data_IF_175385680813
#
_entry.id   IF_175385680813
#
_cell.length_a   1.000
_cell.length_b   1.000
_cell.length_c   1.000
_cell.angle_alpha   90.00
_cell.angle_beta   90.00
_cell.angle_gamma   90.00
#
_symmetry.space_group_name_H-M   'P 1'
#
loop_
_entity.id
_entity.type
_entity.pdbx_description
1 polymer ?
#
# COMPACT_ATOMS: atom_id res chain seq x y z
N UNK A 1 40.94 61.47 -17.97
CA UNK A 1 40.58 60.45 -16.94
C UNK A 1 39.86 59.79 -17.05
N UNK A 2 39.35 58.83 -17.96
CA UNK A 2 38.40 57.82 -18.13
C UNK A 2 37.95 56.89 -17.41
N UNK A 3 37.08 56.48 -17.05
CA UNK A 3 36.47 55.92 -16.76
C UNK A 3 35.57 54.78 -17.56
N UNK A 4 36.36 53.68 -18.01
CA UNK A 4 35.07 52.56 -18.51
C UNK A 4 34.35 51.73 -17.70
N UNK A 5 33.41 52.04 -18.13
CA UNK A 5 32.15 50.93 -17.08
C UNK A 5 31.62 49.84 -18.07
N UNK A 6 31.94 48.75 -18.45
CA UNK A 6 31.91 47.68 -18.96
C UNK A 6 30.63 47.03 -18.21
N UNK A 7 28.97 47.32 -18.75
CA UNK A 7 28.01 46.07 -17.90
C UNK A 7 28.03 45.47 -18.81
N UNK A 8 28.35 44.18 -18.82
CA UNK A 8 28.03 42.94 -19.33
C UNK A 8 27.04 42.19 -19.08
N UNK A 9 26.10 42.41 -19.58
CA UNK A 9 24.72 41.90 -19.56
C UNK A 9 24.57 40.88 -19.99
N UNK A 10 24.94 39.45 -19.63
CA UNK A 10 25.41 38.25 -19.53
C UNK A 10 23.29 38.03 -19.18
N UNK A 11 22.17 38.10 -20.30
CA UNK A 11 20.81 37.23 -20.23
C UNK A 11 21.25 36.14 -20.80
N UNK A 12 21.36 35.36 -19.65
CA UNK A 12 21.52 33.51 -19.75
C UNK A 12 19.35 33.17 -19.79
N UNK A 13 18.93 33.22 -21.07
CA UNK A 13 17.60 32.41 -20.90
C UNK A 13 17.95 31.06 -21.08
N UNK A 14 17.81 30.90 -19.50
CA UNK A 14 17.24 29.06 -19.09
C UNK A 14 16.17 29.17 -19.82
N UNK A 15 15.93 28.01 -20.78
CA UNK A 15 14.99 27.20 -21.23
C UNK A 15 14.46 26.42 -19.76
N UNK A 16 13.11 27.22 -18.94
CA UNK A 16 12.20 26.09 -18.35
C UNK A 16 11.89 25.19 -19.41
N UNK A 17 12.55 23.75 -19.95
CA UNK A 17 11.88 22.62 -20.35
C UNK A 17 11.01 22.58 -18.89
N UNK A 18 9.92 22.53 -19.23
CA UNK A 18 8.39 22.64 -18.59
C UNK A 18 8.53 20.99 -19.05
N UNK A 19 8.86 20.10 -18.38
CA UNK A 19 8.79 18.43 -17.85
C UNK A 19 7.39 18.31 -17.20
N UNK A 20 6.59 17.97 -17.91
CA UNK A 20 4.61 17.46 -17.43
C UNK A 20 5.35 17.03 -16.43
N UNK A 21 5.30 17.46 -15.33
CA UNK A 21 5.17 16.79 -13.49
C UNK A 21 4.15 15.93 -13.56
N UNK A 22 3.72 15.17 -14.52
CA UNK A 22 2.65 14.13 -14.03
C UNK A 22 2.99 13.47 -12.60
N UNK A 23 1.31 13.49 -11.46
CA UNK A 23 1.81 13.40 -10.59
C UNK A 23 2.64 11.85 -10.02
N UNK A 24 4.08 12.10 -9.48
CA UNK A 24 4.89 10.58 -9.67
C UNK A 24 4.10 9.78 -8.89
N UNK A 25 3.28 9.92 -7.60
CA UNK A 25 2.47 9.21 -7.11
C UNK A 25 1.23 8.22 -8.14
N UNK A 26 0.56 8.92 -9.25
CA UNK A 26 -0.33 8.53 -9.98
C UNK A 26 0.17 6.75 -10.52
N UNK A 27 1.36 7.07 -11.46
CA UNK A 27 1.50 5.30 -11.83
C UNK A 27 1.69 4.31 -10.51
N UNK A 28 2.43 4.41 -9.65
CA UNK A 28 2.61 3.23 -8.74
C UNK A 28 1.30 3.15 -8.34
N UNK A 29 0.13 4.22 -7.73
CA UNK A 29 -1.27 3.88 -7.42
C UNK A 29 -1.91 3.25 -8.59
N UNK A 30 -2.02 3.31 -9.63
CA UNK A 30 -3.11 2.89 -10.62
C UNK A 30 -2.64 1.32 -11.09
N UNK A 31 -0.94 0.76 -10.85
CA UNK A 31 -0.18 -0.27 -10.80
C UNK A 31 -1.09 -1.19 -9.82
N UNK A 32 -0.75 -0.48 -8.50
CA UNK A 32 -1.29 -1.30 -7.41
C UNK A 32 -2.94 -1.66 -7.29
N UNK A 33 -3.46 -1.04 -7.79
CA UNK A 33 -4.91 -1.19 -7.96
C UNK A 33 -5.56 -1.88 -8.61
N UNK A 34 -4.47 -2.02 -9.94
CA UNK A 34 -4.94 -2.63 -11.11
C UNK A 34 -4.78 -4.01 -10.62
N UNK A 35 -3.31 -4.46 -9.99
CA UNK A 35 -2.86 -5.14 -9.48
C UNK A 35 -3.75 -6.14 -8.11
N UNK A 36 -4.73 -5.31 -7.31
CA UNK A 36 -5.29 -5.54 -6.37
C UNK A 36 -6.83 -6.33 -7.07
N UNK A 37 -6.98 -5.68 -8.36
CA UNK A 37 -8.25 -6.33 -8.86
C UNK A 37 -8.16 -7.81 -9.35
N UNK A 38 -6.69 -7.96 -10.09
CA UNK A 38 -6.02 -9.15 -10.63
C UNK A 38 -6.21 -10.55 -8.90
N UNK A 39 -5.16 -9.76 -7.88
CA UNK A 39 -5.62 -10.58 -7.21
C UNK A 39 -6.53 -11.16 -6.31
N UNK A 40 -7.72 -10.32 -6.22
CA UNK A 40 -9.32 -10.30 -5.95
C UNK A 40 -9.65 -11.07 -6.69
N UNK A 41 -9.86 -11.26 -7.87
CA UNK A 41 -10.56 -11.87 -9.08
C UNK A 41 -9.87 -13.62 -9.00
N UNK A 42 -8.59 -13.70 -8.75
CA UNK A 42 -7.53 -14.90 -8.46
C UNK A 42 -7.61 -15.80 -7.64
N UNK A 43 -7.86 -14.61 -6.57
CA UNK A 43 -8.35 -15.45 -4.93
C UNK A 43 -9.70 -15.87 -5.20
N UNK A 44 -10.42 -15.29 -5.66
CA UNK A 44 -12.12 -16.26 -5.95
C UNK A 44 -11.98 -17.02 -6.62
N UNK A 45 -11.50 -16.90 -7.75
CA UNK A 45 -11.75 -18.20 -8.76
C UNK A 45 -10.45 -18.83 -8.53
N UNK A 46 -9.14 -19.32 -7.35
CA UNK A 46 -8.53 -20.15 -7.53
C UNK A 46 -8.66 -20.53 -5.93
N UNK A 47 -9.86 -20.09 -5.34
CA UNK A 47 -10.22 -20.18 -3.86
C UNK A 47 -9.19 -20.12 -2.99
N UNK A 48 -8.06 -19.30 -2.91
CA UNK A 48 -7.26 -19.25 -1.92
C UNK A 48 -7.30 -18.07 -1.42
N UNK A 49 -7.86 -18.22 -0.13
CA UNK A 49 -8.02 -17.45 1.25
C UNK A 49 -6.98 -16.58 1.69
N UNK A 50 -5.51 -17.10 1.53
CA UNK A 50 -4.46 -16.32 1.23
C UNK A 50 -4.30 -15.13 0.12
N UNK A 51 -4.71 -15.43 -0.72
CA UNK A 51 -5.08 -14.87 -1.83
C UNK A 51 -5.51 -13.42 -1.92
N UNK A 52 -6.60 -14.02 -1.45
CA UNK A 52 -8.18 -12.95 -1.01
C UNK A 52 -7.56 -11.80 0.29
N UNK A 53 -6.67 -12.35 0.66
CA UNK A 53 -6.16 -11.56 2.41
C UNK A 53 -5.36 -10.52 1.66
N UNK A 54 -4.25 -10.95 0.96
CA UNK A 54 -3.50 -10.44 0.29
C UNK A 54 -4.04 -8.89 -0.60
N UNK A 55 -5.06 -9.22 -1.45
CA UNK A 55 -5.71 -8.64 -2.15
C UNK A 55 -6.60 -7.30 -1.24
N UNK A 56 -7.39 -7.69 -0.21
CA UNK A 56 -7.53 -7.14 0.48
C UNK A 56 -6.78 -6.02 1.28
N UNK A 57 -5.70 -6.28 1.79
CA UNK A 57 -4.47 -5.57 2.03
C UNK A 57 -4.46 -4.21 1.22
N UNK A 58 -4.07 -4.59 0.30
CA UNK A 58 -3.61 -3.63 -1.03
C UNK A 58 -4.75 -2.78 -1.46
N UNK A 59 -6.21 -3.49 -1.35
CA UNK A 59 -7.45 -2.08 -1.67
C UNK A 59 -7.65 -1.01 0.00
N UNK A 60 -7.16 -2.04 0.73
CA UNK A 60 -6.85 -1.19 2.02
C UNK A 60 -5.53 0.16 1.64
N UNK A 61 -4.71 -0.16 1.03
CA UNK A 61 -4.06 0.79 1.21
C UNK A 61 -3.93 1.90 -0.09
N UNK A 62 -4.71 1.08 -0.96
CA UNK A 62 -5.33 1.98 -2.55
C UNK A 62 -6.08 2.99 -1.70
N UNK A 63 -6.80 2.82 -1.06
CA UNK A 63 -7.62 3.54 -0.23
C UNK A 63 -7.31 4.65 0.37
N UNK A 64 -6.13 3.98 1.29
CA UNK A 64 -5.95 4.85 2.41
C UNK A 64 -4.89 6.24 1.17
N UNK A 65 -4.19 5.66 0.52
CA UNK A 65 -3.36 6.57 -0.39
C UNK A 65 -4.22 7.73 -1.29
N UNK A 66 -5.18 7.09 -1.92
CA UNK A 66 -6.03 7.52 -3.10
C UNK A 66 -6.94 8.68 -2.24
N UNK A 67 -7.25 8.24 -0.50
CA UNK A 67 -7.91 9.57 0.12
C UNK A 67 -7.11 10.46 0.72
N UNK A 68 -5.65 10.10 1.01
CA UNK A 68 -4.33 11.32 1.10
C UNK A 68 -4.14 12.40 0.24
N UNK A 69 -4.05 11.43 -1.38
CA UNK A 69 -3.93 12.63 -2.54
C UNK A 69 -5.35 13.57 -2.97
N UNK A 70 -6.73 13.09 -2.55
CA UNK A 70 -7.32 13.59 -2.47
C UNK A 70 -7.90 15.16 -1.26
N UNK A 71 -7.02 14.65 -0.27
CA UNK A 71 -7.41 15.83 0.93
C UNK A 71 -6.41 16.38 0.21
N UNK A 72 -4.83 16.38 0.12
CA UNK A 72 -3.85 16.97 -0.66
C UNK A 72 -4.08 17.75 -1.23
N UNK A 73 -5.13 17.06 -2.90
CA UNK A 73 -5.89 17.92 -3.52
C UNK A 73 -6.83 19.80 -2.96
N UNK A 74 -7.81 18.68 -2.54
CA UNK A 74 -8.58 20.03 -2.12
C UNK A 74 -8.12 20.79 -0.64
N UNK A 75 -7.04 20.51 0.00
CA UNK A 75 -6.29 21.48 0.63
C UNK A 75 -5.95 22.35 0.54
N UNK A 76 -5.25 22.39 -1.40
CA UNK A 76 -4.61 23.27 -2.06
C UNK A 76 -5.51 24.37 -2.86
N UNK A 77 -6.53 23.72 -2.80
CA UNK A 77 -8.02 24.50 -3.71
C UNK A 77 -8.67 25.67 -2.99
N UNK A 78 -8.73 25.08 -1.60
CA UNK A 78 -9.76 26.07 -1.17
C UNK A 78 -8.97 26.73 0.16
N UNK A 79 -7.55 27.13 0.17
CA UNK A 79 -7.14 27.98 1.05
C UNK A 79 -7.47 27.43 2.82
N UNK A 80 -8.02 26.47 3.19
CA UNK A 80 -8.56 25.71 4.33
C UNK A 80 -7.35 26.08 5.01
N UNK A 81 -7.70 27.23 6.36
CA UNK A 81 -7.96 27.24 7.57
C UNK A 81 -7.15 25.41 7.98
N UNK A 82 -5.57 25.38 8.05
CA UNK A 82 -5.13 24.36 8.74
C UNK A 82 -5.58 23.91 9.99
N UNK A 83 -6.89 22.91 10.41
CA UNK A 83 -7.03 22.79 11.76
C UNK A 83 -5.77 22.61 12.71
N UNK A 84 -5.77 23.08 14.05
CA UNK A 84 -4.40 22.70 14.65
C UNK A 84 -4.22 21.09 15.11
N UNK A 85 -4.87 20.82 14.55
CA UNK A 85 -4.43 19.19 14.43
C UNK A 85 -3.78 18.94 12.84
N UNK A 86 -3.75 19.56 12.41
CA UNK A 86 -3.32 19.10 10.80
C UNK A 86 -4.02 18.02 9.77
N UNK A 87 -4.87 17.33 10.58
CA UNK A 87 -5.44 16.19 10.02
C UNK A 87 -7.31 16.88 9.47
N UNK A 88 -7.57 16.59 8.31
CA UNK A 88 -8.58 16.95 8.38
C UNK A 88 -10.17 16.18 8.52
N UNK A 89 -10.94 16.62 9.17
CA UNK A 89 -12.12 15.77 9.06
C UNK A 89 -12.53 14.36 8.48
N UNK A 90 -12.34 14.62 6.68
CA UNK A 90 -12.33 13.75 5.92
C UNK A 90 -11.39 12.44 6.14
N UNK A 91 -10.03 12.64 6.46
CA UNK A 91 -9.13 11.94 6.55
C UNK A 91 -9.32 10.91 7.52
N UNK A 92 -10.20 11.51 8.43
CA UNK A 92 -9.95 10.73 9.91
C UNK A 92 -11.22 9.99 9.72
N UNK A 93 -12.57 10.72 9.39
CA UNK A 93 -13.94 9.75 9.06
C UNK A 93 -13.57 8.82 8.25
N UNK A 94 -12.68 8.53 6.79
CA UNK A 94 -11.80 7.78 6.00
C UNK A 94 -11.13 6.78 6.79
N UNK A 95 -10.16 7.20 7.50
CA UNK A 95 -9.75 5.93 8.12
C UNK A 95 -10.39 5.20 9.20
N UNK A 96 -11.56 5.94 9.46
CA UNK A 96 -12.13 4.85 10.64
C UNK A 96 -12.68 3.70 9.50
N UNK A 97 -13.38 4.43 8.82
CA UNK A 97 -14.30 3.51 7.34
C UNK A 97 -13.04 2.55 7.17
N UNK A 98 -12.34 2.63 6.71
CA UNK A 98 -10.95 1.96 6.43
C UNK A 98 -11.02 0.72 7.82
N UNK A 99 -10.76 0.75 8.87
CA UNK A 99 -9.99 0.12 9.72
C UNK A 99 -11.41 -0.68 10.13
N UNK A 100 -12.80 -0.36 9.97
CA UNK A 100 -13.92 -0.83 10.27
C UNK A 100 -13.94 -1.80 8.98
N UNK A 101 -13.96 -1.45 7.80
CA UNK A 101 -14.09 -2.51 6.62
C UNK A 101 -12.76 -3.70 6.79
N UNK A 102 -11.77 -3.25 7.36
CA UNK A 102 -10.41 -4.05 7.25
C UNK A 102 -10.87 -5.24 8.92
N UNK A 103 -11.32 -4.67 9.71
CA UNK A 103 -11.67 -5.43 10.95
C UNK A 103 -12.86 -6.66 10.34
N UNK A 104 -13.71 -6.31 9.07
CA UNK A 104 -14.63 -7.32 9.00
C UNK A 104 -13.96 -8.22 8.27
N UNK A 105 -12.95 -7.66 7.19
CA UNK A 105 -12.33 -8.36 6.26
C UNK A 105 -11.63 -9.71 7.25
N UNK A 106 -11.09 -9.36 7.91
CA UNK A 106 -9.77 -10.05 8.85
C UNK A 106 -10.85 -11.05 9.15
N UNK A 107 -11.92 -10.87 10.32
CA UNK A 107 -12.79 -11.77 10.79
C UNK A 107 -13.45 -12.56 10.06
N UNK A 108 -13.76 -11.64 9.04
CA UNK A 108 -14.57 -12.98 7.71
C UNK A 108 -13.46 -14.43 7.41
N UNK A 109 -12.19 -14.18 6.61
CA UNK A 109 -11.11 -14.37 6.44
C UNK A 109 -10.79 -15.50 7.20
N UNK A 110 -10.46 -14.96 8.68
CA UNK A 110 -10.31 -15.63 9.79
C UNK A 110 -11.28 -17.41 10.13
N UNK A 111 -12.57 -16.73 9.96
CA UNK A 111 -14.01 -17.39 10.06
C UNK A 111 -13.46 -19.03 8.94
N UNK A 112 -13.60 -18.56 7.85
CA UNK A 112 -13.26 -19.28 6.93
C UNK A 112 -12.03 -20.11 6.89
N UNK A 113 -10.90 -19.34 7.42
CA UNK A 113 -10.07 -20.18 7.46
C UNK A 113 -10.23 -21.59 7.96
N UNK A 114 -10.45 -20.85 9.51
CA UNK A 114 -10.75 -22.09 10.45
C UNK A 114 -11.93 -23.14 9.92
N UNK A 115 -13.02 -23.18 9.14
CA UNK A 115 -13.58 -24.23 8.53
C UNK A 115 -13.03 -24.53 7.47
N UNK A 116 -12.09 -24.36 6.63
CA UNK A 116 -11.26 -24.97 5.41
C UNK A 116 -9.97 -25.94 6.29
N UNK A 117 -10.04 -25.34 7.50
CA UNK A 117 -9.00 -25.91 7.77
C UNK A 117 -9.57 -27.42 8.48
N UNK A 118 -10.45 -27.35 8.87
CA UNK A 118 -11.25 -28.89 9.05
C UNK A 118 -11.94 -29.61 8.26
N UNK A 119 -12.29 -28.42 6.88
CA UNK A 119 -13.00 -29.16 5.85
C UNK A 119 -12.31 -28.75 4.59
N UNK A 120 -10.68 -28.95 4.32
CA UNK A 120 -10.05 -28.87 2.94
C UNK A 120 -10.50 -28.37 1.77
N UNK A 121 -10.62 -27.63 0.80
CA UNK A 121 -11.21 -26.95 -0.32
C UNK A 121 -10.02 -27.34 -1.40
N UNK A 122 -10.35 -27.77 -2.38
CA UNK A 122 -9.22 -28.21 -3.37
C UNK A 122 -8.87 -26.58 -3.94
N UNK A 123 -7.99 -26.19 -4.31
CA UNK A 123 -7.14 -24.66 -4.45
C UNK A 123 -6.37 -25.08 -5.96
N UNK A 124 -6.68 -24.28 -6.62
CA UNK A 124 -5.64 -24.34 -8.04
C UNK A 124 -4.37 -23.55 -7.69
N UNK A 125 -3.41 -24.43 -7.46
CA UNK A 125 -2.34 -23.91 -6.70
C UNK A 125 -1.02 -23.48 -7.34
N UNK A 126 -1.45 -23.99 -8.70
CA UNK A 126 -0.51 -23.30 -9.85
C UNK A 126 -1.11 -21.96 -10.13
N UNK A 127 -2.18 -21.92 -10.28
CA UNK A 127 -2.71 -20.33 -10.91
C UNK A 127 -2.20 -19.18 -9.49
N UNK A 128 -2.52 -19.36 -8.32
CA UNK A 128 -2.16 -18.88 -7.02
C UNK A 128 -0.77 -18.95 -7.43
N UNK A 129 0.56 -19.50 -7.26
CA UNK A 129 1.83 -19.25 -7.68
C UNK A 129 1.67 -18.27 -8.73
N UNK A 130 1.26 -18.58 -9.75
CA UNK A 130 1.72 -17.49 -11.17
C UNK A 130 1.15 -16.01 -10.30
N UNK A 131 -0.34 -15.84 -10.04
CA UNK A 131 -0.91 -14.76 -9.52
C UNK A 131 0.32 -13.99 -8.36
N UNK A 132 0.73 -14.90 -7.54
CA UNK A 132 1.59 -14.56 -6.28
C UNK A 132 3.08 -13.86 -6.84
N UNK A 133 3.30 -14.40 -7.43
CA UNK A 133 4.72 -14.06 -8.16
C UNK A 133 4.90 -12.96 -8.86
N UNK A 134 3.18 -12.79 -9.76
CA UNK A 134 3.13 -11.80 -10.07
C UNK A 134 3.61 -10.67 -9.41
N UNK A 135 2.46 -10.50 -8.57
CA UNK A 135 2.24 -9.73 -7.11
C UNK A 135 4.04 -9.10 -6.62
N UNK A 136 4.52 -10.05 -6.40
CA UNK A 136 5.85 -9.88 -5.48
C UNK A 136 6.90 -8.96 -6.51
N UNK A 137 6.91 -9.68 -7.91
CA UNK A 137 7.33 -8.60 -8.76
C UNK A 137 7.01 -7.04 -8.97
N UNK A 138 5.64 -6.90 -8.91
CA UNK A 138 4.87 -5.62 -8.81
C UNK A 138 5.15 -5.10 -7.56
N UNK A 139 5.00 -5.63 -6.56
CA UNK A 139 5.93 -5.01 -4.99
C UNK A 139 7.34 -5.16 -4.72
N UNK A 140 7.79 -5.67 -5.42
CA UNK A 140 9.27 -4.99 -5.48
C UNK A 140 9.65 -4.21 -6.48
N UNK A 141 9.19 -3.68 -7.48
CA UNK A 141 9.41 -2.74 -8.75
C UNK A 141 8.55 -1.04 -7.73
N UNK A 142 7.43 -1.11 -7.60
CA UNK A 142 6.61 -0.22 -6.34
C UNK A 142 8.12 0.24 -5.60
N UNK A 143 8.78 -1.35 -4.65
CA UNK A 143 9.36 -0.66 -3.49
C UNK A 143 10.51 -0.18 -4.10
N UNK A 144 10.99 -0.41 -5.36
CA UNK A 144 12.51 0.11 -5.28
C UNK A 144 12.30 1.50 -6.40
N UNK A 145 11.09 1.94 -6.76
CA UNK A 145 10.84 3.25 -7.62
C UNK A 145 10.85 4.44 -6.15
N UNK A 146 9.93 3.73 -4.84
CA UNK A 146 10.07 4.39 -3.55
C UNK A 146 11.32 4.78 -2.96
N UNK A 147 12.20 3.69 -2.69
CA UNK A 147 13.51 3.67 -2.31
C UNK A 147 14.24 4.92 -3.29
N UNK A 148 14.26 4.27 -4.41
CA UNK A 148 14.71 5.66 -5.10
C UNK A 148 14.65 7.61 -5.13
N UNK A 149 13.68 7.45 -5.09
CA UNK A 149 13.03 8.45 -4.63
C UNK A 149 13.41 9.53 -3.36
N UNK A 150 13.38 8.71 -2.13
CA UNK A 150 13.76 8.85 -1.24
C UNK A 150 14.83 9.10 -0.84
N UNK A 151 16.25 8.99 -1.92
CA UNK A 151 17.68 9.29 -2.47
C UNK A 151 18.05 10.37 -2.58
N UNK A 152 16.69 11.03 -3.31
CA UNK A 152 17.24 12.33 -3.78
C UNK A 152 17.10 13.49 -3.20
N UNK A 153 16.30 13.08 -2.07
CA UNK A 153 15.81 14.39 -0.91
C UNK A 153 16.79 14.69 -0.02
N UNK A 154 18.02 14.35 0.23
CA UNK A 154 18.89 14.78 1.36
C UNK A 154 18.65 14.56 2.85
N UNK A 155 19.09 13.27 3.00
CA UNK A 155 20.18 13.04 4.59
C UNK A 155 19.41 13.70 5.54
N UNK A 156 18.03 13.47 5.83
CA UNK A 156 17.65 13.25 7.22
C UNK A 156 16.68 11.67 7.43
N UNK A 157 16.87 10.82 8.23
CA UNK A 157 16.31 9.62 8.00
C UNK A 157 14.99 10.05 8.72
N UNK A 158 14.28 10.50 7.79
CA UNK A 158 13.02 10.92 8.47
C UNK A 158 12.05 9.26 9.17
N UNK A 159 11.01 9.40 9.96
CA UNK A 159 10.52 8.57 10.78
C UNK A 159 9.62 7.91 9.20
N UNK A 160 8.84 8.97 8.73
CA UNK A 160 8.22 8.63 7.78
C UNK A 160 9.00 7.61 6.45
N UNK A 161 10.09 7.29 6.48
CA UNK A 161 10.89 6.72 5.40
C UNK A 161 10.91 5.47 6.21
N UNK A 162 11.53 5.38 7.36
CA UNK A 162 11.62 3.89 8.36
C UNK A 162 9.44 3.30 8.07
N UNK A 163 8.50 4.11 8.31
CA UNK A 163 7.32 3.64 8.12
C UNK A 163 7.14 2.98 6.94
N UNK A 164 7.06 3.98 5.92
CA UNK A 164 7.36 3.24 4.22
C UNK A 164 8.14 2.12 3.84
N UNK A 165 8.94 2.14 4.46
CA UNK A 165 10.19 0.99 3.93
C UNK A 165 9.09 -0.48 5.37
N UNK A 166 8.87 -0.03 6.11
CA UNK A 166 8.11 -0.93 6.81
C UNK A 166 6.84 -1.30 6.03
N UNK A 167 5.68 -1.11 6.00
CA UNK A 167 5.14 -1.14 4.87
C UNK A 167 5.50 -1.98 3.43
N UNK A 168 5.99 -1.62 2.54
CA UNK A 168 6.80 -2.51 1.40
C UNK A 168 7.25 -3.65 1.80
N UNK A 169 7.58 -3.61 3.32
CA UNK A 169 8.35 -5.16 3.89
C UNK A 169 6.87 -5.78 4.19
N UNK A 170 5.80 -5.08 4.50
CA UNK A 170 5.15 -5.96 5.21
C UNK A 170 3.97 -6.79 3.52
N UNK A 171 4.16 -5.84 2.61
CA UNK A 171 3.74 -6.70 1.53
C UNK A 171 4.45 -7.24 0.98
N UNK A 172 5.41 -7.16 0.87
CA UNK A 172 7.05 -8.43 0.18
C UNK A 172 6.32 -9.77 0.92
N UNK A 173 6.25 -9.49 2.45
CA UNK A 173 6.07 -10.62 3.08
C UNK A 173 4.55 -11.55 2.92
N UNK A 174 3.54 -10.61 2.63
CA UNK A 174 2.41 -11.29 1.90
C UNK A 174 2.45 -11.86 0.92
N UNK A 175 2.71 -11.14 -0.25
CA UNK A 175 2.94 -12.26 -1.67
C UNK A 175 3.61 -13.05 -1.29
N UNK A 176 5.02 -13.22 -0.73
CA UNK A 176 5.91 -14.48 -0.01
C UNK A 176 5.20 -15.75 0.51
N UNK A 177 4.58 -15.07 1.78
CA UNK A 177 3.30 -16.09 2.20
C UNK A 177 2.53 -16.70 1.11
N UNK A 178 1.81 -16.36 0.33
CA UNK A 178 0.74 -16.12 -0.94
C UNK A 178 1.70 -17.53 -1.93
N UNK A 179 2.40 -17.11 -1.90
CA UNK A 179 3.22 -17.90 -3.11
C UNK A 179 4.50 -19.16 -2.37
N UNK A 180 4.16 -19.04 -0.88
CA UNK A 180 4.79 -20.25 -0.29
C UNK A 180 3.26 -21.40 0.16
N UNK A 181 2.21 -20.77 -0.01
CA UNK A 181 0.93 -21.26 0.24
C UNK A 181 0.41 -22.32 -0.60
N UNK A 182 0.70 -21.51 -1.80
CA UNK A 182 0.60 -22.43 -3.94
C UNK A 182 1.65 -23.57 -3.74
N UNK A 183 3.00 -23.16 -3.16
CA UNK A 183 4.39 -23.98 -3.75
C UNK A 183 4.06 -25.13 -2.88
N UNK A 184 3.31 -25.61 -0.90
CA UNK A 184 3.66 -26.47 -0.59
C UNK A 184 2.44 -27.23 -0.78
N UNK A 185 1.18 -25.98 -1.46
CA UNK A 185 -0.01 -27.13 -2.19
C UNK A 185 0.43 -28.32 -3.36
N UNK A 186 1.21 -27.10 -4.05
CA UNK A 186 0.99 -27.61 -5.42
C UNK A 186 2.62 -29.01 -5.46
N UNK A 187 3.13 -28.75 -4.75
CA UNK A 187 4.40 -29.78 -4.51
C UNK A 187 4.40 -31.01 -3.17
N UNK A 188 3.29 -31.00 -2.39
CA UNK A 188 3.03 -32.08 -1.68
C UNK A 188 1.69 -32.29 -1.42
N UNK A 189 0.68 -31.22 -1.88
CA UNK A 189 -0.89 -31.39 -1.97
C UNK A 189 -1.61 -31.50 -0.75
N UNK A 190 -0.51 -30.65 0.15
CA UNK A 190 -1.46 -30.45 1.75
C UNK A 190 -2.22 -28.84 1.66
N UNK A 191 -3.30 -29.16 1.34
CA UNK A 191 -4.29 -28.35 1.21
C UNK A 191 -4.61 -27.54 2.73
N UNK A 192 -4.36 -27.64 3.68
CA UNK A 192 -4.73 -26.94 4.98
C UNK A 192 -3.29 -25.46 4.64
N UNK A 193 -2.05 -26.02 4.10
CA UNK A 193 -1.40 -25.00 3.73
C UNK A 193 -1.96 -23.05 3.59
N UNK A 194 -2.57 -23.19 2.37
CA UNK A 194 -3.47 -21.88 2.16
C UNK A 194 -4.08 -21.33 3.77
N UNK A 195 -4.87 -22.06 4.50
CA UNK A 195 -5.85 -21.61 5.57
C UNK A 195 -4.58 -20.82 6.48
N UNK A 196 -3.34 -21.73 6.83
CA UNK A 196 -3.04 -21.81 7.79
C UNK A 196 -2.14 -20.34 7.50
N UNK A 197 -1.37 -20.35 6.38
CA UNK A 197 -1.10 -18.79 5.79
C UNK A 197 -1.64 -17.72 5.75
N UNK A 198 -3.34 -18.03 5.58
CA UNK A 198 -4.21 -16.92 5.41
C UNK A 198 -4.17 -16.24 7.16
N UNK A 199 -4.52 -16.94 7.98
CA UNK A 199 -4.22 -16.51 9.54
C UNK A 199 -3.20 -15.86 10.06
N UNK A 200 -1.96 -16.57 9.11
CA UNK A 200 -0.96 -15.60 9.35
C UNK A 200 -0.64 -14.17 8.76
N UNK A 201 -1.37 -14.39 7.40
CA UNK A 201 -1.60 -12.99 6.91
C UNK A 201 -2.60 -12.34 7.45
N UNK A 202 -3.80 -12.59 8.05
CA UNK A 202 -4.51 -12.11 8.67
C UNK A 202 -4.28 -11.40 9.86
N UNK A 203 -3.56 -12.15 10.58
CA UNK A 203 -2.86 -12.06 12.38
C UNK A 203 -1.71 -10.48 11.99
N UNK A 204 -0.74 -10.41 10.82
CA UNK A 204 -0.23 -9.41 10.19
C UNK A 204 -1.48 -7.93 10.24
N UNK A 205 -2.27 -8.47 9.38
CA UNK A 205 -3.15 -7.44 8.63
C UNK A 205 -4.34 -6.63 10.12
N UNK A 206 -4.39 -7.21 11.08
CA UNK A 206 -4.80 -7.29 12.79
C UNK A 206 -4.08 -6.43 13.01
N UNK A 207 -2.97 -6.77 13.38
CA UNK A 207 -1.71 -5.40 14.01
C UNK A 207 -1.60 -4.60 13.25
N UNK A 208 -1.33 -4.24 12.15
CA UNK A 208 -1.82 -2.90 11.28
C UNK A 208 -2.86 -2.23 11.93
N UNK A 209 -4.12 -3.06 11.24
CA UNK A 209 -5.78 -2.07 11.50
C UNK A 209 -5.55 -1.55 13.04
N UNK A 210 -5.36 -2.65 14.42
CA UNK A 210 -4.83 -2.30 15.77
C UNK A 210 -4.22 -0.50 16.00
N UNK A 211 -3.00 -0.61 15.07
CA UNK A 211 -2.02 0.50 15.07
C UNK A 211 -2.11 1.47 14.80
N UNK A 212 -3.35 1.61 13.20
CA UNK A 212 -4.12 2.73 12.92
C UNK A 212 -4.98 3.19 13.43
N UNK A 213 -5.88 2.28 14.15
CA UNK A 213 -6.85 2.56 15.23
C UNK A 213 -6.32 3.42 16.54
N UNK A 214 -5.47 2.80 16.74
CA UNK A 214 -4.65 3.16 18.15
C UNK A 214 -4.18 4.83 17.78
N UNK A 215 -3.77 5.05 16.30
CA UNK A 215 -3.12 6.45 16.13
C UNK A 215 -4.22 7.38 16.02
N UNK A 216 -5.02 6.79 15.38
CA UNK A 216 -7.49 7.53 14.66
C UNK A 216 -7.16 8.25 16.68
N UNK A 217 -7.36 7.12 17.74
CA UNK A 217 -7.78 7.59 18.45
C UNK A 217 -7.22 8.68 19.75
N UNK A 218 -5.51 8.32 19.06
CA UNK A 218 -4.89 9.13 19.61
C UNK A 218 -5.00 10.58 19.53
N UNK A 219 -5.05 10.86 18.14
CA UNK A 219 -5.55 12.10 17.14
C UNK A 219 -7.29 12.71 18.00
N UNK A 220 -7.84 12.19 18.07
CA UNK A 220 -9.42 12.30 18.29
C UNK A 220 -9.39 12.75 20.21
N UNK A 221 -8.53 12.47 21.05
CA UNK A 221 -8.56 12.68 22.17
C UNK A 221 -7.39 13.71 22.78
N UNK A 222 -6.79 14.50 21.63
CA UNK A 222 -5.82 15.26 22.08
C UNK A 222 -6.34 16.60 21.30
N UNK A 223 -7.60 16.33 20.32
CA UNK A 223 -8.57 17.86 19.92
C UNK A 223 -9.36 18.09 20.94
#
# INVERSE_FOLDING_TARGET
MTTHNDNHNHSHTEKHDDHDHGNPFLIPFLLILFFAFIELAGGVWTKSLALLGDAWHMFSDVFALGLAMYAAHHSQKNGAKKQASGHSVIEITASIINVLLMLVVVTWITIEAFHRYQHPENISSGYVMLIAFIGLVVNIIVAQRLHHQAHHHGGKENLNHRAALLHVMGDLLGSVAVLAAGAIIYFTGWLRADPILSILICAMLLAVTLKLASDIWHVLRHE
#
